data_IF_257270100897
#
_entry.id   IF_257270100897
#
_cell.length_a   1.000
_cell.length_b   1.000
_cell.length_c   1.000
_cell.angle_alpha   90.00
_cell.angle_beta   90.00
_cell.angle_gamma   90.00
#
_symmetry.space_group_name_H-M   'P 1'
#
loop_
_entity.id
_entity.type
_entity.pdbx_description
1 polymer ?
#
# COMPACT_ATOMS: atom_id res chain seq x y z
N UNK A 1 18.54 2.55 4.67
CA UNK A 1 16.91 3.26 4.57
C UNK A 1 16.44 1.89 3.91
N UNK A 2 16.37 1.54 2.93
CA UNK A 2 15.88 -0.19 2.85
C UNK A 2 15.09 -0.34 3.97
N UNK A 3 15.76 -1.07 4.88
CA UNK A 3 15.23 -1.78 6.15
C UNK A 3 14.09 -0.85 6.89
N UNK A 4 14.62 0.41 6.96
CA UNK A 4 13.67 0.92 8.17
C UNK A 4 12.55 1.45 7.35
N UNK A 5 12.49 1.23 5.22
CA UNK A 5 11.47 1.53 4.11
C UNK A 5 10.15 0.20 5.03
N UNK A 6 11.01 -0.87 4.68
CA UNK A 6 10.35 -2.46 5.08
C UNK A 6 9.40 -2.58 6.48
N UNK A 7 10.08 -1.59 7.69
CA UNK A 7 9.45 -1.81 9.18
C UNK A 7 8.39 -1.11 8.52
N UNK A 8 8.68 0.20 8.36
CA UNK A 8 7.58 0.97 8.37
C UNK A 8 6.17 0.82 7.36
N UNK A 9 6.28 -0.04 6.49
CA UNK A 9 5.43 -1.02 5.56
C UNK A 9 4.59 -1.89 6.24
N UNK A 10 5.89 -2.83 6.51
CA UNK A 10 5.19 -3.81 7.20
C UNK A 10 4.46 -3.34 8.57
N UNK A 11 4.68 -2.33 9.56
CA UNK A 11 3.72 -2.01 10.56
C UNK A 11 2.44 -1.05 9.96
N UNK A 12 2.46 -0.39 8.76
CA UNK A 12 1.04 -0.38 8.33
C UNK A 12 0.61 -1.40 7.86
N UNK A 13 0.85 -2.71 6.73
CA UNK A 13 0.20 -3.77 6.98
C UNK A 13 -0.24 -4.50 7.97
N UNK A 14 0.68 -4.40 9.48
CA UNK A 14 -0.05 -5.24 10.48
C UNK A 14 -1.05 -4.01 11.04
N UNK A 15 -1.15 -2.75 11.37
CA UNK A 15 -2.32 -2.07 11.20
C UNK A 15 -3.42 -2.13 10.78
N UNK A 16 -3.27 -2.30 9.43
CA UNK A 16 -4.39 -2.38 8.34
C UNK A 16 -5.10 -4.24 8.47
N UNK A 17 -4.19 -4.85 9.32
CA UNK A 17 -4.87 -6.01 9.06
C UNK A 17 -5.29 -6.25 10.78
N UNK A 18 -4.91 -5.69 11.86
CA UNK A 18 -5.35 -5.16 13.10
C UNK A 18 -6.83 -4.74 13.04
N UNK A 19 -6.89 -3.86 11.99
CA UNK A 19 -8.59 -3.41 11.90
C UNK A 19 -9.60 -4.41 11.35
N UNK A 20 -8.59 -5.44 10.47
CA UNK A 20 -9.65 -6.42 9.29
C UNK A 20 -10.26 -7.43 10.67
N UNK A 21 -9.25 -7.74 11.79
CA UNK A 21 -9.30 -8.72 12.78
C UNK A 21 -10.12 -8.14 13.63
N UNK A 22 -9.72 -6.82 14.17
CA UNK A 22 -11.06 -5.77 14.83
C UNK A 22 -12.75 -5.88 14.05
N UNK A 23 -12.68 -6.00 13.11
CA UNK A 23 -14.09 -5.90 12.38
C UNK A 23 -14.95 -6.81 12.42
N UNK A 24 -13.89 -8.39 12.18
CA UNK A 24 -14.59 -9.72 12.62
C UNK A 24 -15.10 -9.99 13.98
N UNK A 25 -14.61 -8.97 15.31
CA UNK A 25 -14.94 -9.77 16.37
C UNK A 25 -15.13 -9.02 17.42
N UNK A 26 -15.32 -7.68 16.60
CA UNK A 26 -15.91 -6.69 17.22
C UNK A 26 -17.77 -6.47 17.23
N UNK A 27 -19.09 -7.01 17.71
CA UNK A 27 -19.71 -7.10 17.63
C UNK A 27 -20.43 -5.38 17.32
N UNK A 28 -21.03 -5.43 16.17
CA UNK A 28 -21.44 -4.52 15.30
C UNK A 28 -23.18 -4.26 15.52
N UNK A 29 -23.52 -2.93 14.69
CA UNK A 29 -25.00 -3.15 14.91
C UNK A 29 -26.10 -3.87 14.05
N UNK A 30 -27.04 -3.91 14.55
CA UNK A 30 -28.29 -5.05 13.63
C UNK A 30 -28.90 -4.64 12.57
N UNK A 31 -28.15 -3.66 11.61
CA UNK A 31 -28.38 -3.18 10.47
C UNK A 31 -28.16 -4.06 9.34
N UNK A 32 -29.48 -4.54 8.64
CA UNK A 32 -29.19 -5.20 7.76
C UNK A 32 -29.41 -4.02 5.94
N UNK A 33 -28.05 -4.20 5.64
CA UNK A 33 -27.61 -3.30 4.37
C UNK A 33 -27.22 -4.16 3.06
N UNK A 34 -27.79 -4.66 2.36
CA UNK A 34 -27.70 -5.54 1.19
C UNK A 34 -26.95 -5.02 0.34
N UNK A 35 -26.65 -3.02 0.17
CA UNK A 35 -25.97 -2.75 -0.83
C UNK A 35 -24.60 -2.36 -0.09
N UNK A 36 -24.43 -2.93 0.86
CA UNK A 36 -23.15 -2.35 1.49
C UNK A 36 -21.97 -2.84 0.85
N UNK A 37 -21.84 -4.41 0.76
CA UNK A 37 -20.56 -5.05 -0.04
C UNK A 37 -20.50 -4.91 -1.26
N UNK A 38 -21.60 -4.03 -2.20
CA UNK A 38 -20.90 -3.53 -3.29
C UNK A 38 -20.46 -2.32 -3.25
N UNK A 39 -20.71 -1.54 -2.28
CA UNK A 39 -20.29 0.02 -1.93
C UNK A 39 -18.44 -0.72 -1.68
N UNK A 40 -18.58 -1.55 -0.94
CA UNK A 40 -17.09 -2.18 -0.49
C UNK A 40 -16.04 -2.40 -1.13
N UNK A 41 -16.93 -3.13 -2.95
CA UNK A 41 -16.15 -3.59 -3.47
C UNK A 41 -15.44 -2.79 -4.99
N UNK A 42 -16.82 -1.30 -5.06
CA UNK A 42 -16.73 -0.22 -5.57
C UNK A 42 -15.70 0.32 -5.19
N UNK A 43 -15.35 0.84 -3.99
CA UNK A 43 -14.19 1.74 -3.27
C UNK A 43 -12.87 0.50 -3.20
N UNK A 44 -12.84 -0.60 -3.21
CA UNK A 44 -11.63 -1.56 -3.40
C UNK A 44 -11.42 -1.59 -4.66
N UNK A 45 -12.00 -1.66 -5.40
CA UNK A 45 -11.46 -1.31 -6.81
C UNK A 45 -10.88 -0.15 -7.19
N UNK A 46 -11.69 1.13 -6.92
CA UNK A 46 -11.09 2.55 -7.08
C UNK A 46 -9.56 2.73 -6.05
N UNK A 47 -9.55 2.29 -4.78
CA UNK A 47 -8.29 2.36 -3.79
C UNK A 47 -7.30 1.52 -4.95
N UNK A 48 -7.41 0.09 -5.49
CA UNK A 48 -6.50 -0.80 -6.29
C UNK A 48 -5.93 0.11 -7.47
N UNK A 49 -6.95 0.24 -8.17
CA UNK A 49 -6.74 1.04 -9.43
C UNK A 49 -5.91 2.55 -8.82
N UNK A 50 -6.09 2.98 -8.35
CA UNK A 50 -5.66 4.87 -7.55
C UNK A 50 -4.11 4.36 -7.30
N UNK A 51 -4.06 3.31 -6.44
CA UNK A 51 -2.48 2.74 -5.63
C UNK A 51 -1.80 2.04 -6.92
N UNK A 52 -2.13 1.83 -8.24
CA UNK A 52 -1.45 0.79 -9.27
C UNK A 52 -1.12 2.06 -10.34
N UNK A 53 -1.75 2.90 -9.93
CA UNK A 53 -1.46 4.32 -10.64
C UNK A 53 -0.17 5.31 -10.15
N UNK A 54 -0.36 5.20 -8.86
CA UNK A 54 0.70 5.88 -7.75
C UNK A 54 1.92 5.42 -7.85
N UNK A 55 1.75 4.00 -7.69
CA UNK A 55 2.83 2.77 -8.61
C UNK A 55 2.95 3.13 -9.78
N UNK A 56 4.12 2.68 -10.66
CA UNK A 56 3.78 3.13 -11.77
C UNK A 56 4.01 4.62 -12.48
N UNK A 57 3.86 5.51 -11.32
CA UNK A 57 4.18 7.18 -12.32
C UNK A 57 5.91 7.04 -12.00
N UNK A 58 6.93 7.42 -12.78
CA UNK A 58 8.16 7.70 -12.88
C UNK A 58 8.66 8.21 -12.07
N UNK A 59 9.81 7.90 -11.57
CA UNK A 59 10.29 8.04 -10.35
C UNK A 59 11.46 8.77 -11.15
N UNK A 60 11.57 10.23 -10.06
CA UNK A 60 12.67 11.31 -10.31
C UNK A 60 14.17 10.85 -10.62
N UNK A 61 14.75 10.87 -11.61
CA UNK A 61 16.18 10.18 -11.92
C UNK A 61 16.55 11.35 -12.46
N UNK A 62 16.80 12.47 -11.78
CA UNK A 62 17.81 13.81 -11.52
C UNK A 62 18.86 13.47 -10.89
N UNK A 63 18.70 13.02 -9.30
CA UNK A 63 20.21 12.19 -8.84
C UNK A 63 19.69 11.21 -8.31
N UNK A 64 20.39 10.30 -7.32
CA UNK A 64 20.38 9.57 -6.60
C UNK A 64 19.19 9.91 -4.99
N UNK A 65 19.87 10.92 -4.79
CA UNK A 65 18.92 11.50 -3.15
C UNK A 65 17.21 11.73 -3.80
N UNK A 66 17.16 12.40 -4.85
CA UNK A 66 15.41 12.85 -5.63
C UNK A 66 15.13 10.82 -6.04
N UNK A 67 15.96 10.19 -6.70
CA UNK A 67 15.47 8.95 -6.80
C UNK A 67 15.22 8.41 -5.85
N UNK A 68 15.85 8.09 -4.53
CA UNK A 68 15.38 7.40 -3.48
C UNK A 68 14.20 8.31 -2.70
N UNK A 69 13.61 9.34 -2.41
CA UNK A 69 13.26 10.74 -2.23
C UNK A 69 11.45 10.25 -2.90
N UNK A 70 11.67 9.90 -4.38
CA UNK A 70 10.79 9.83 -5.08
C UNK A 70 10.04 8.35 -4.96
N UNK A 71 10.89 7.26 -4.52
CA UNK A 71 10.41 6.07 -4.70
C UNK A 71 9.88 5.48 -3.14
N UNK A 72 10.30 6.69 -1.84
CA UNK A 72 9.92 6.95 -0.62
C UNK A 72 8.52 7.01 -0.14
N UNK A 73 8.53 8.25 -1.16
CA UNK A 73 7.24 9.03 -1.25
C UNK A 73 6.24 7.97 -2.38
N UNK A 74 6.54 7.49 -3.54
CA UNK A 74 5.66 6.87 -3.88
C UNK A 74 5.17 5.59 -3.12
N UNK A 75 5.93 4.78 -2.23
CA UNK A 75 6.02 3.45 -1.42
C UNK A 75 5.07 3.91 -0.26
N UNK A 76 5.24 5.15 0.11
CA UNK A 76 3.92 5.68 2.01
C UNK A 76 2.76 6.03 0.99
N UNK A 77 3.06 6.65 -0.05
CA UNK A 77 1.49 7.30 -0.60
C UNK A 77 0.92 6.41 -1.14
N UNK A 78 1.15 5.19 -1.90
CA UNK A 78 0.48 4.11 -2.42
C UNK A 78 0.25 3.01 -0.64
N UNK A 79 1.44 3.04 -0.18
CA UNK A 79 0.50 1.95 1.26
C UNK A 79 -0.35 2.54 2.02
N UNK A 80 -0.35 3.96 2.13
CA UNK A 80 -1.53 4.98 2.97
C UNK A 80 -3.00 4.59 1.79
N UNK A 81 -2.83 4.35 0.57
CA UNK A 81 -4.00 4.32 0.01
C UNK A 81 -4.57 2.94 -0.44
N UNK A 82 -3.71 1.70 -0.11
CA UNK A 82 -3.75 0.36 -0.16
C UNK A 82 -4.56 -0.25 0.98
N UNK A 83 -4.05 0.83 1.94
CA UNK A 83 -4.50 0.59 3.11
C UNK A 83 -6.40 0.79 3.76
N UNK A 84 -7.49 2.02 2.89
CA UNK A 84 -7.92 2.53 2.81
C UNK A 84 -9.30 1.69 2.60
N UNK A 85 -9.21 0.25 1.51
CA UNK A 85 -10.13 -0.83 1.55
C UNK A 85 -10.82 -1.65 3.22
N UNK A 86 -9.31 -1.79 3.87
CA UNK A 86 -9.05 -2.15 5.35
C UNK A 86 -10.10 -1.65 6.23
N UNK A 87 -9.68 -0.09 5.91
CA UNK A 87 -10.60 0.89 7.17
C UNK A 87 -11.83 0.87 7.01
N UNK A 88 -12.40 0.97 5.26
CA UNK A 88 -13.90 0.90 5.13
C UNK A 88 -15.05 -0.50 5.70
N UNK A 89 -13.66 -1.37 4.93
CA UNK A 89 -14.51 -3.22 5.13
C UNK A 89 -14.58 -3.00 6.56
N UNK A 90 -13.66 -2.61 7.78
CA UNK A 90 -13.59 -2.35 9.32
C UNK A 90 -14.84 -1.36 9.97
N UNK A 91 -14.50 -0.68 9.75
CA UNK A 91 -16.00 0.50 9.49
C UNK A 91 -17.48 -0.05 8.99
N UNK A 92 -17.65 -0.38 8.15
CA UNK A 92 -18.82 -1.09 7.72
C UNK A 92 -18.91 -2.48 8.44
N UNK A 93 -18.02 -3.32 9.02
CA UNK A 93 -18.29 -4.52 9.81
C UNK A 93 -19.43 -3.68 10.98
N UNK A 94 -18.38 -3.19 11.33
CA UNK A 94 -19.12 -2.69 12.75
C UNK A 94 -20.13 -1.70 12.66
N UNK A 95 -20.45 -1.27 11.47
CA UNK A 95 -21.73 -0.36 11.38
C UNK A 95 -23.00 -1.24 11.00
N UNK A 96 -22.61 -2.49 10.31
CA UNK A 96 -24.02 -3.21 10.00
C UNK A 96 -23.91 -5.18 10.89
N UNK A 97 -22.64 -4.77 11.43
CA UNK A 97 -22.72 -6.21 12.48
C UNK A 97 -22.04 -7.57 11.37
N UNK A 98 -21.74 -6.99 10.02
CA UNK A 98 -21.03 -8.38 9.00
C UNK A 98 -20.33 -8.28 9.26
N UNK A 99 -19.12 -9.58 9.44
CA UNK A 99 -18.18 -9.85 9.38
C UNK A 99 -17.24 -9.52 7.63
N UNK A 100 -18.31 -10.30 6.71
CA UNK A 100 -17.84 -10.17 5.29
C UNK A 100 -17.51 -8.31 4.93
N UNK A 101 -17.76 -7.66 5.91
CA UNK A 101 -17.43 -6.58 4.87
C UNK A 101 -16.04 -6.10 5.55
N UNK A 102 -15.49 -6.48 6.36
CA UNK A 102 -13.63 -6.54 7.06
C UNK A 102 -13.32 -7.66 5.55
N UNK A 103 -13.95 -8.48 5.82
CA UNK A 103 -13.20 -9.52 5.11
C UNK A 103 -12.69 -9.20 3.68
N UNK A 104 -13.71 -8.48 2.74
CA UNK A 104 -13.72 -8.32 1.69
C UNK A 104 -12.48 -6.69 1.70
N UNK A 105 -12.98 -5.71 2.38
CA UNK A 105 -12.01 -4.33 2.46
C UNK A 105 -10.34 -5.11 2.87
N UNK A 106 -10.21 -6.19 3.93
CA UNK A 106 -8.54 -6.80 3.35
C UNK A 106 -8.52 -7.53 2.33
N UNK A 107 -9.45 -7.80 1.88
CA UNK A 107 -8.61 -8.87 0.62
C UNK A 107 -8.31 -7.89 -0.24
N UNK A 108 -9.10 -6.42 -0.62
CA UNK A 108 -8.72 -5.32 -1.65
C UNK A 108 -7.17 -4.50 -0.82
N UNK A 109 -7.22 -4.75 0.25
CA UNK A 109 -6.36 -4.07 1.01
C UNK A 109 -4.82 -4.76 0.67
N UNK A 110 -4.63 -6.19 0.97
CA UNK A 110 -3.79 -7.21 0.60
C UNK A 110 -3.40 -7.16 -1.06
N UNK A 111 -4.07 -6.80 -1.46
CA UNK A 111 -4.04 -6.82 -2.93
C UNK A 111 -3.13 -5.55 -3.89
N UNK A 112 -3.96 -4.67 -2.83
CA UNK A 112 -3.42 -3.14 -2.93
C UNK A 112 -1.93 -3.23 -2.51
N UNK A 113 -1.78 -3.80 -1.31
CA UNK A 113 -0.43 -3.63 -0.56
C UNK A 113 0.73 -4.42 -1.65
N UNK A 114 0.25 -5.55 -2.29
CA UNK A 114 1.26 -6.23 -2.99
C UNK A 114 1.98 -5.64 -4.29
N UNK A 115 1.00 -4.27 -4.56
CA UNK A 115 1.68 -3.48 -5.92
C UNK A 115 2.96 -2.71 -5.63
N UNK A 116 2.27 -2.18 -4.21
CA UNK A 116 3.77 -1.05 -3.28
C UNK A 116 4.84 -1.50 -2.64
N UNK A 117 4.62 -2.85 -2.44
CA UNK A 117 5.48 -3.52 -1.50
C UNK A 117 6.83 -3.23 -1.87
N UNK A 118 8.26 -2.69 -0.72
CA UNK A 118 9.42 -2.82 -1.26
C UNK A 118 10.30 -3.94 -1.31
N UNK A 119 9.60 -4.92 -1.85
CA UNK A 119 10.35 -6.14 -2.38
C UNK A 119 11.25 -6.12 -3.56
N UNK A 120 12.03 -7.29 -3.73
CA UNK A 120 13.34 -6.95 -4.58
C UNK A 120 12.55 -7.43 -5.97
N UNK A 121 11.44 -8.28 -5.79
CA UNK A 121 10.45 -7.88 -7.75
C UNK A 121 10.42 -6.37 -8.18
N UNK A 122 10.11 -5.89 -6.93
CA UNK A 122 9.57 -4.57 -7.35
C UNK A 122 10.53 -3.67 -7.36
N UNK A 123 11.47 -3.63 -6.78
CA UNK A 123 13.08 -3.14 -7.16
C UNK A 123 13.50 -3.35 -8.59
N UNK A 124 13.79 -4.69 -8.49
CA UNK A 124 14.04 -5.32 -10.32
C UNK A 124 13.30 -4.18 -10.68
N UNK A 125 12.01 -4.80 -11.14
CA UNK A 125 10.84 -3.81 -12.32
C UNK A 125 11.22 -2.53 -11.94
N UNK A 126 11.44 -1.74 -11.26
CA UNK A 126 11.62 -0.31 -11.32
C UNK A 126 12.84 0.12 -11.68
N UNK A 127 14.02 -0.63 -11.54
CA UNK A 127 15.33 -0.80 -11.94
C UNK A 127 15.49 -1.18 -13.54
N UNK A 128 14.73 -1.70 -14.11
CA UNK A 128 14.68 -1.81 -15.16
C UNK A 128 13.73 -0.85 -16.08
N UNK A 129 12.79 -0.21 -15.61
CA UNK A 129 12.03 1.01 -15.97
C UNK A 129 12.65 2.06 -15.78
N UNK A 130 13.75 2.26 -15.16
CA UNK A 130 14.48 3.43 -15.27
C UNK A 130 15.35 3.25 -16.13
N UNK A 131 15.80 1.96 -16.12
CA UNK A 131 17.22 1.49 -17.96
C UNK A 131 16.35 1.68 -19.23
N UNK A 132 15.49 1.76 -19.25
CA UNK A 132 14.32 1.31 -20.28
C UNK A 132 14.39 3.39 -20.64
N UNK A 133 14.23 4.19 -19.57
CA UNK A 133 14.17 5.64 -19.44
C UNK A 133 15.82 5.97 -19.77
N UNK A 134 16.00 5.54 -20.03
CA UNK A 134 17.66 5.69 -20.22
C UNK A 134 18.93 6.36 -19.21
N UNK A 135 18.07 6.27 -18.06
CA UNK A 135 19.43 6.03 -16.57
C UNK A 135 20.34 5.07 -16.29
N UNK A 136 21.32 5.63 -15.82
CA UNK A 136 22.08 4.70 -15.20
C UNK A 136 22.37 5.03 -13.81
N UNK A 137 21.54 5.62 -13.02
CA UNK A 137 20.93 5.18 -11.82
C UNK A 137 20.32 3.88 -11.05
N UNK A 138 20.93 3.20 -10.21
CA UNK A 138 20.08 2.24 -9.74
C UNK A 138 19.65 2.78 -8.69
N UNK A 139 18.56 2.27 -8.27
CA UNK A 139 17.37 2.29 -7.35
C UNK A 139 17.78 1.70 -5.98
N UNK A 140 18.63 0.72 -5.91
CA UNK A 140 19.80 -0.23 -5.23
C UNK A 140 20.18 0.59 -4.04
N UNK A 141 21.36 1.64 -4.67
CA UNK A 141 22.46 2.03 -4.84
C UNK A 141 22.11 3.18 -4.01
N UNK A 142 21.21 4.22 -4.71
CA UNK A 142 20.28 5.07 -4.33
C UNK A 142 19.65 4.81 -2.75
N UNK A 143 19.31 3.89 -2.07
CA UNK A 143 18.46 3.58 -1.18
C UNK A 143 19.91 3.23 -0.21
N UNK A 144 20.86 2.44 -0.76
CA UNK A 144 21.97 2.50 0.02
C UNK A 144 22.77 3.34 0.67
N UNK A 145 23.22 4.25 -0.19
CA UNK A 145 24.08 5.41 0.14
C UNK A 145 22.83 6.41 0.93
N UNK A 146 21.38 6.71 1.22
CA UNK A 146 20.82 7.08 1.92
C UNK A 146 21.30 6.41 3.48
N UNK A 147 22.16 5.27 3.55
CA UNK A 147 22.29 5.19 5.02
C UNK A 147 23.59 5.86 5.69
N UNK A 148 23.96 6.19 4.77
CA UNK A 148 25.67 6.21 5.25
C UNK A 148 25.58 8.11 5.68
N UNK A 149 24.61 8.76 4.94
CA UNK A 149 24.16 9.96 5.20
C UNK A 149 23.92 9.78 6.80
N UNK A 150 23.38 9.27 7.00
CA UNK A 150 22.30 9.46 8.70
C UNK A 150 23.25 8.97 9.94
N UNK A 151 24.47 8.32 9.51
CA UNK A 151 25.05 8.56 10.74
C UNK A 151 26.23 9.58 11.02
#
# INVERSE_FOLDING_TARGET
MLRRLRLLFASIVLGAMALVVMGIFVPGGSGSFPWFPAVVAIYGAVALAATRWLSARPLDASDPAALAGSFVRATIGGAALAESPAVIGAVGSMATGDPWAAIVGGAWALLAFSFVAPSEANLDRRDEQLRALGSWFSLRDALGRGEDVVD
#
